data_IF_381075930095
#
_entry.id   IF_381075930095
#
_cell.length_a   1.000
_cell.length_b   1.000
_cell.length_c   1.000
_cell.angle_alpha   90.00
_cell.angle_beta   90.00
_cell.angle_gamma   90.00
#
_symmetry.space_group_name_H-M   'P 1'
#
loop_
_entity.id
_entity.type
_entity.pdbx_description
1 polymer ?
#
# COMPACT_ATOMS: atom_id res chain seq x y z
N UNK A 1 24.01 -3.24 -15.27
CA UNK A 1 22.16 -2.92 -15.32
C UNK A 1 22.36 -1.26 -15.50
N UNK A 2 21.66 -0.93 -16.29
CA UNK A 2 21.54 0.40 -16.59
C UNK A 2 20.43 1.15 -15.33
N UNK A 3 20.34 2.36 -14.99
CA UNK A 3 19.66 2.46 -13.73
C UNK A 3 18.12 2.55 -14.21
N UNK A 4 18.06 2.33 -15.50
CA UNK A 4 16.49 2.12 -16.30
C UNK A 4 16.04 1.17 -15.95
N UNK A 5 17.01 -0.27 -16.11
CA UNK A 5 16.12 -1.69 -15.74
C UNK A 5 16.43 -1.38 -14.44
N UNK A 6 16.34 -1.42 -13.59
CA UNK A 6 16.19 -1.40 -12.64
C UNK A 6 14.95 -0.50 -11.79
N UNK A 7 14.75 0.53 -12.45
CA UNK A 7 13.29 1.14 -12.21
C UNK A 7 12.17 0.70 -12.83
N UNK A 8 12.35 0.19 -14.15
CA UNK A 8 11.18 -1.02 -14.71
C UNK A 8 11.20 -2.26 -13.97
N UNK A 9 12.13 -2.94 -13.18
CA UNK A 9 11.76 -3.76 -12.39
C UNK A 9 11.10 -3.71 -11.09
N UNK A 10 11.70 -2.26 -10.95
CA UNK A 10 10.65 -2.03 -9.24
C UNK A 10 9.52 -1.96 -9.59
N UNK A 11 9.08 -1.21 -10.50
CA UNK A 11 7.46 -1.08 -11.23
C UNK A 11 6.69 -2.50 -11.71
N UNK A 12 7.76 -2.84 -12.32
CA UNK A 12 6.98 -4.54 -12.69
C UNK A 12 6.71 -5.08 -11.16
N UNK A 13 7.78 -5.21 -9.96
CA UNK A 13 7.26 -5.98 -8.70
C UNK A 13 6.16 -4.66 -8.30
N UNK A 14 6.47 -3.66 -8.34
CA UNK A 14 5.52 -3.02 -7.25
C UNK A 14 3.83 -3.67 -7.58
N UNK A 15 3.57 -3.47 -9.01
CA UNK A 15 2.21 -3.66 -9.74
C UNK A 15 1.82 -4.69 -9.67
N UNK A 16 2.96 -5.87 -9.67
CA UNK A 16 2.35 -7.81 -9.68
C UNK A 16 2.59 -7.54 -7.60
N UNK A 17 2.58 -6.74 -6.61
CA UNK A 17 2.23 -6.57 -5.39
C UNK A 17 0.72 -6.17 -5.56
N UNK A 18 0.58 -5.36 -5.97
CA UNK A 18 -0.45 -4.49 -5.48
C UNK A 18 -1.57 -4.91 -6.35
N UNK A 19 -1.75 -6.07 -7.21
CA UNK A 19 -2.58 -6.90 -7.93
C UNK A 19 -2.85 -8.12 -7.25
N UNK A 20 -1.51 -8.73 -6.69
CA UNK A 20 -1.84 -9.91 -6.19
C UNK A 20 -2.28 -9.52 -4.46
N UNK A 21 -1.82 -8.41 -4.32
CA UNK A 21 -2.54 -8.43 -2.70
C UNK A 21 -4.13 -7.90 -2.80
N UNK A 22 -4.65 -7.09 -3.71
CA UNK A 22 -6.32 -7.09 -3.98
C UNK A 22 -6.71 -8.28 -3.79
N UNK A 23 -6.00 -8.56 -5.26
CA UNK A 23 -6.62 -10.25 -5.54
C UNK A 23 -7.16 -10.94 -4.32
N UNK A 24 -6.13 -11.10 -3.62
CA UNK A 24 -6.67 -12.38 -2.49
C UNK A 24 -6.95 -11.42 -1.47
N UNK A 25 -7.49 -10.46 -1.07
CA UNK A 25 -8.60 -9.75 -0.63
C UNK A 25 -10.15 -9.48 -1.68
N UNK A 26 -10.02 -9.40 -2.75
CA UNK A 26 -11.50 -9.21 -3.43
C UNK A 26 -11.96 -10.50 -4.20
N UNK A 27 -11.48 -11.59 -4.37
CA UNK A 27 -12.23 -12.39 -5.47
C UNK A 27 -12.89 -13.24 -4.08
N UNK A 28 -12.26 -13.64 -2.74
CA UNK A 28 -13.20 -14.40 -1.71
C UNK A 28 -14.53 -13.05 -1.62
N UNK A 29 -14.53 -12.03 -1.82
CA UNK A 29 -15.42 -10.82 -1.44
C UNK A 29 -16.04 -11.26 -2.78
N UNK A 30 -16.01 -11.00 -3.65
CA UNK A 30 -17.06 -11.21 -4.78
C UNK A 30 -17.56 -12.86 -4.87
N UNK A 31 -16.56 -13.75 -4.52
CA UNK A 31 -17.34 -15.24 -4.16
C UNK A 31 -18.49 -15.30 -2.88
N UNK A 32 -17.97 -14.40 -2.07
CA UNK A 32 -19.11 -14.09 -0.75
C UNK A 32 -20.74 -13.57 -1.68
N UNK A 33 -19.80 -12.75 -2.32
CA UNK A 33 -21.50 -11.55 -2.95
C UNK A 33 -22.12 -12.78 -3.97
N UNK A 34 -21.69 -13.75 -4.33
CA UNK A 34 -22.82 -14.38 -5.11
C UNK A 34 -22.86 -15.64 -4.56
N UNK A 35 -22.18 -16.43 -3.59
CA UNK A 35 -22.47 -17.44 -3.09
C UNK A 35 -23.00 -17.55 -1.79
N UNK A 36 -23.24 -16.32 -1.02
CA UNK A 36 -23.54 -16.67 0.42
C UNK A 36 -22.24 -16.30 1.34
N UNK A 37 -22.31 -16.94 3.02
CA UNK A 37 -21.15 -16.73 3.79
C UNK A 37 -20.91 -18.32 4.16
N UNK A 38 -19.82 -18.84 3.95
CA UNK A 38 -19.73 -20.41 4.57
C UNK A 38 -18.33 -19.74 5.00
N UNK A 39 -18.54 -21.48 6.25
CA UNK A 39 -17.14 -20.96 7.59
C UNK A 39 -15.63 -21.18 6.23
N UNK A 40 -15.68 -21.71 4.79
CA UNK A 40 -14.44 -21.46 3.90
C UNK A 40 -14.29 -20.37 3.27
N UNK A 41 -15.20 -19.35 3.05
CA UNK A 41 -15.08 -18.43 2.88
C UNK A 41 -14.58 -17.07 3.51
N UNK A 42 -15.24 -17.38 4.77
CA UNK A 42 -14.90 -16.84 5.85
C UNK A 42 -13.29 -16.75 6.30
N UNK A 43 -12.85 -17.73 6.12
CA UNK A 43 -11.10 -18.36 6.23
C UNK A 43 -10.60 -17.57 5.33
N UNK A 44 -11.00 -18.02 3.75
CA UNK A 44 -10.60 -17.17 2.73
C UNK A 44 -10.53 -15.72 3.24
N UNK A 45 -11.22 -15.05 3.73
CA UNK A 45 -11.27 -13.54 3.46
C UNK A 45 -10.70 -13.07 4.66
N UNK A 46 -10.44 -13.93 5.90
CA UNK A 46 -9.71 -13.63 6.75
C UNK A 46 -7.62 -13.66 6.22
N UNK A 47 -7.40 -14.66 5.56
CA UNK A 47 -5.91 -15.15 4.77
C UNK A 47 -5.86 -13.92 3.91
N UNK A 48 -7.07 -13.59 2.92
CA UNK A 48 -6.75 -12.35 2.27
C UNK A 48 -6.82 -11.12 2.57
N UNK A 49 -7.00 -10.69 3.86
CA UNK A 49 -6.87 -9.82 4.61
C UNK A 49 -5.17 -9.37 5.46
N UNK A 50 -4.82 -10.55 5.56
CA UNK A 50 -3.33 -10.82 6.26
C UNK A 50 -2.37 -10.73 5.29
N UNK A 51 -2.51 -11.27 4.10
CA UNK A 51 -1.89 -10.67 2.83
C UNK A 51 -1.95 -9.65 2.25
N UNK A 52 -3.31 -8.93 1.99
CA UNK A 52 -3.67 -7.77 1.85
C UNK A 52 -2.80 -6.83 2.92
N UNK A 53 -2.40 -7.20 4.02
CA UNK A 53 -2.11 -6.14 5.01
C UNK A 53 -0.42 -6.47 4.51
N UNK A 54 -0.03 -7.59 4.60
CA UNK A 54 1.62 -7.63 3.84
C UNK A 54 1.86 -6.89 3.00
N UNK A 55 1.15 -7.39 1.57
CA UNK A 55 1.81 -7.07 0.23
C UNK A 55 1.40 -4.79 0.57
N UNK A 56 0.52 -4.64 0.79
CA UNK A 56 0.50 -3.01 1.48
C UNK A 56 1.92 -2.37 2.05
N UNK A 57 2.04 -3.31 2.74
CA UNK A 57 3.86 -2.71 3.57
C UNK A 57 4.71 -3.18 2.30
N UNK A 58 5.15 -4.03 1.94
CA UNK A 58 6.10 -4.31 0.64
C UNK A 58 5.53 -3.02 -0.58
N UNK A 59 4.67 -2.42 -0.60
CA UNK A 59 4.02 -1.52 -1.42
C UNK A 59 5.09 -0.30 -1.50
N UNK A 60 4.51 0.29 -0.35
CA UNK A 60 5.25 1.39 0.45
C UNK A 60 7.01 0.70 0.86
N UNK A 61 7.56 -0.19 0.91
CA UNK A 61 8.78 0.26 1.06
C UNK A 61 9.45 -0.01 -0.37
N UNK A 62 8.66 -0.47 -1.83
CA UNK A 62 8.60 -0.61 -2.89
C UNK A 62 9.08 1.15 -3.18
N UNK A 63 8.07 1.96 -2.98
CA UNK A 63 7.82 3.40 -3.48
C UNK A 63 9.20 3.89 -2.82
N UNK A 64 9.66 3.48 -1.29
CA UNK A 64 10.95 3.76 -0.73
C UNK A 64 11.97 3.85 -1.98
N UNK A 65 12.13 2.43 -2.46
CA UNK A 65 13.42 2.18 -3.48
C UNK A 65 13.08 3.27 -4.55
N UNK A 66 11.79 3.11 -4.87
CA UNK A 66 11.73 3.64 -6.45
C UNK A 66 12.19 5.30 -6.19
N UNK A 67 12.13 5.94 -5.06
CA UNK A 67 12.29 7.17 -4.59
C UNK A 67 13.78 7.04 -4.80
N UNK A 68 14.49 6.22 -4.17
CA UNK A 68 16.08 6.15 -4.46
C UNK A 68 16.57 6.12 -5.37
N UNK A 69 16.09 5.53 -6.21
CA UNK A 69 16.75 4.97 -7.60
C UNK A 69 16.61 6.27 -8.49
N UNK A 70 15.11 7.01 -8.18
CA UNK A 70 14.64 8.18 -8.78
C UNK A 70 15.60 9.13 -8.67
N UNK A 71 16.23 9.62 -7.73
CA UNK A 71 16.52 10.72 -6.50
C UNK A 71 17.79 9.78 -6.41
N UNK A 72 18.81 9.27 -7.34
CA UNK A 72 19.96 8.69 -6.73
C UNK A 72 21.22 10.14 -6.09
N UNK A 73 21.18 11.23 -6.44
CA UNK A 73 21.79 12.51 -5.84
C UNK A 73 21.88 13.25 -4.49
N UNK A 74 19.79 12.50 -4.32
CA UNK A 74 19.33 12.63 -3.08
C UNK A 74 19.70 11.76 -1.92
N UNK A 75 20.27 12.23 -1.04
CA UNK A 75 20.33 11.26 0.34
C UNK A 75 19.07 11.21 0.59
N UNK A 76 18.45 10.47 1.37
CA UNK A 76 17.22 10.37 2.41
C UNK A 76 17.56 10.70 3.49
N UNK A 77 16.87 11.51 4.42
CA UNK A 77 17.08 11.65 5.50
C UNK A 77 17.28 10.19 6.75
N UNK A 78 18.67 9.77 7.30
CA UNK A 78 18.79 8.61 7.44
C UNK A 78 17.99 8.40 8.66
N UNK A 79 17.22 8.97 9.59
CA UNK A 79 16.15 9.31 10.97
C UNK A 79 14.76 8.98 10.05
N UNK A 80 14.47 9.52 8.84
CA UNK A 80 13.65 9.00 8.17
C UNK A 80 12.88 7.90 7.85
N UNK A 81 14.36 7.02 7.09
CA UNK A 81 14.18 6.19 6.55
C UNK A 81 13.95 5.10 7.54
N UNK A 82 15.01 5.53 8.54
CA UNK A 82 14.57 4.25 9.83
C UNK A 82 13.35 4.17 10.27
N UNK A 83 12.47 5.15 10.47
CA UNK A 83 11.25 5.28 11.25
C UNK A 83 10.48 4.60 9.99
N UNK A 84 10.58 4.63 8.33
CA UNK A 84 10.14 3.84 7.86
C UNK A 84 9.97 2.23 7.52
N UNK A 85 11.24 2.08 7.91
CA UNK A 85 11.69 0.99 8.03
C UNK A 85 11.60 -0.21 9.16
N UNK A 86 11.31 0.45 10.70
CA UNK A 86 10.59 -0.13 11.91
C UNK A 86 9.21 0.09 11.77
N UNK A 87 8.70 1.23 11.10
CA UNK A 87 7.32 1.20 11.45
C UNK A 87 6.63 -0.15 10.43
N UNK A 88 7.01 -0.29 9.19
CA UNK A 88 6.83 -1.40 8.36
C UNK A 88 7.39 -2.68 8.62
N UNK A 89 8.42 -2.97 9.59
CA UNK A 89 8.93 -3.88 10.36
C UNK A 89 7.70 -4.32 11.56
N UNK A 90 7.36 -3.26 12.35
CA UNK A 90 6.40 -3.77 13.07
C UNK A 90 4.91 -3.77 12.79
N UNK A 91 4.49 -3.59 11.64
CA UNK A 91 3.62 -3.70 11.55
C UNK A 91 3.78 -5.27 10.44
N UNK A 92 4.52 -5.65 9.78
CA UNK A 92 4.74 -6.98 9.51
C UNK A 92 4.51 -8.22 10.41
N UNK A 93 5.59 -7.74 11.87
CA UNK A 93 5.01 -8.62 12.93
C UNK A 93 3.51 -8.58 13.83
N UNK A 94 3.52 -7.65 13.75
CA UNK A 94 1.76 -7.32 14.24
C UNK A 94 0.99 -8.36 13.63
N UNK A 95 1.01 -8.34 12.35
CA UNK A 95 0.37 -9.07 11.21
C UNK A 95 -0.14 -10.39 11.27
N UNK A 96 0.92 -11.09 12.00
CA UNK A 96 1.58 -12.56 12.01
C UNK A 96 1.56 -12.86 13.73
N UNK A 97 0.92 -12.13 14.02
CA UNK A 97 0.15 -12.34 15.66
C UNK A 97 -0.81 -12.77 15.23
N UNK A 98 -0.94 -14.75 16.65
CA UNK A 98 -1.97 -15.04 16.28
C UNK A 98 -3.31 -14.51 17.09
N UNK A 99 -3.49 -13.34 17.51
CA UNK A 99 -4.43 -12.79 18.60
C UNK A 99 -5.28 -12.01 17.19
N UNK A 100 -4.80 -11.91 16.06
CA UNK A 100 -5.15 -10.56 15.16
C UNK A 100 -6.74 -11.60 15.07
N UNK A 101 -7.07 -12.94 15.07
CA UNK A 101 -7.95 -13.63 14.70
C UNK A 101 -8.75 -12.90 13.47
N UNK A 102 -7.79 -13.17 12.44
CA UNK A 102 -8.12 -12.97 11.00
C UNK A 102 -9.45 -13.68 10.19
N UNK A 103 -9.67 -15.19 11.05
CA UNK A 103 -10.68 -15.98 10.39
C UNK A 103 -11.99 -15.98 10.78
N UNK A 104 -12.13 -14.69 12.08
CA UNK A 104 -13.05 -14.46 13.01
C UNK A 104 -14.02 -13.11 12.45
N UNK A 105 -15.16 -12.82 12.44
CA UNK A 105 -16.02 -12.38 11.90
C UNK A 105 -15.77 -11.11 12.63
N UNK A 106 -15.65 -11.00 14.43
CA UNK A 106 -14.93 -9.67 14.53
C UNK A 106 -13.37 -9.34 14.48
N UNK A 107 -12.63 -9.86 14.11
CA UNK A 107 -11.50 -9.95 14.54
C UNK A 107 -10.99 -9.46 15.94
N UNK A 108 -9.79 -8.82 15.84
CA UNK A 108 -9.11 -7.93 17.19
C UNK A 108 -9.18 -6.91 16.83
N UNK A 109 -10.07 -5.91 17.19
CA UNK A 109 -10.16 -4.20 17.02
C UNK A 109 -9.27 -3.64 17.51
N UNK A 110 -8.72 -3.98 18.54
CA UNK A 110 -7.18 -2.83 18.94
C UNK A 110 -5.87 -3.33 18.08
N UNK A 111 -6.00 -4.36 17.90
CA UNK A 111 -4.76 -4.97 16.91
C UNK A 111 -4.87 -4.47 15.91
N UNK A 112 -6.07 -4.44 14.67
CA UNK A 112 -6.73 -3.56 13.88
C UNK A 112 -5.80 -2.50 13.83
N UNK A 113 -6.49 -1.50 14.86
CA UNK A 113 -6.07 -0.20 14.99
C UNK A 113 -4.87 0.14 15.01
N UNK A 114 -3.70 -0.38 16.01
CA UNK A 114 -2.83 -0.38 16.18
C UNK A 114 -2.11 -0.84 14.89
N UNK A 115 -2.13 -1.46 14.04
CA UNK A 115 -1.61 -1.93 13.00
C UNK A 115 -1.40 -0.94 11.68
N UNK A 116 -2.52 0.02 11.26
CA UNK A 116 -3.70 0.74 10.71
C UNK A 116 -2.52 1.79 11.28
N UNK A 117 -2.34 2.59 12.62
CA UNK A 117 -1.82 3.35 13.09
C UNK A 117 -0.19 3.13 12.73
N UNK A 118 0.54 2.13 12.94
CA UNK A 118 2.07 2.27 12.63
C UNK A 118 1.91 1.63 11.10
N UNK A 119 0.61 1.55 10.55
CA UNK A 119 0.70 1.74 8.78
C UNK A 119 1.16 3.03 8.21
N UNK A 120 0.13 3.97 9.13
CA UNK A 120 -0.15 5.69 8.98
C UNK A 120 1.43 6.27 8.92
N UNK A 121 1.95 5.85 9.86
CA UNK A 121 3.62 6.32 10.10
C UNK A 121 4.53 5.78 8.99
N UNK A 122 4.06 4.56 8.35
CA UNK A 122 5.35 4.23 7.21
C UNK A 122 4.70 5.10 5.62
N UNK A 123 3.52 5.28 6.04
CA UNK A 123 3.12 6.06 4.71
C UNK A 123 3.35 7.48 4.98
N UNK A 124 2.95 8.31 6.11
CA UNK A 124 3.24 9.57 5.95
C UNK A 124 4.95 9.59 5.87
N UNK A 125 6.05 9.17 6.29
CA UNK A 125 7.38 9.06 5.96
C UNK A 125 7.52 9.10 4.55
N UNK A 126 6.96 8.04 3.87
CA UNK A 126 6.87 8.16 2.74
C UNK A 126 6.42 9.46 1.38
N UNK A 127 5.41 9.87 2.61
CA UNK A 127 4.67 10.77 1.46
C UNK A 127 5.76 12.26 2.00
N UNK A 128 6.67 11.89 3.02
CA UNK A 128 7.31 13.33 3.69
C UNK A 128 8.64 13.06 2.17
N UNK A 129 9.17 11.94 2.25
CA UNK A 129 10.07 11.43 1.41
C UNK A 129 10.22 11.92 -0.27
N UNK A 130 8.64 12.19 -0.76
CA UNK A 130 8.07 12.68 -1.93
C UNK A 130 8.30 13.81 -2.16
N UNK A 131 7.40 14.55 -0.97
CA UNK A 131 7.54 16.08 -1.06
C UNK A 131 8.77 16.56 -0.68
N UNK A 132 9.81 15.93 -0.19
CA UNK A 132 11.45 16.71 -0.02
C UNK A 132 11.91 16.70 -1.13
N UNK A 133 11.51 15.72 -2.22
CA UNK A 133 11.84 15.85 -3.75
C UNK A 133 11.45 17.07 -4.71
N UNK A 134 10.25 17.31 -4.37
CA UNK A 134 9.29 18.28 -5.15
C UNK A 134 10.05 17.77 -6.72
N UNK A 135 9.50 19.07 -7.13
CA UNK A 135 10.13 19.06 -8.57
C UNK A 135 11.47 18.82 -9.37
N UNK A 136 12.30 18.04 -8.17
CA UNK A 136 13.78 18.16 -8.91
C UNK A 136 13.76 17.52 -10.11
N UNK A 137 14.70 17.40 -10.84
CA UNK A 137 14.96 16.29 -12.21
C UNK A 137 13.90 16.67 -13.05
N UNK A 138 12.55 18.03 -12.77
CA UNK A 138 11.73 18.00 -14.09
C UNK A 138 10.13 16.72 -13.58
N UNK A 139 10.81 16.00 -12.83
CA UNK A 139 10.02 14.60 -12.79
C UNK A 139 8.72 14.69 -12.34
N UNK A 140 8.38 16.32 -11.99
CA UNK A 140 6.93 16.38 -11.66
C UNK A 140 6.10 15.35 -10.74
N UNK A 141 7.06 14.95 -9.54
CA UNK A 141 6.63 13.89 -8.46
C UNK A 141 5.96 14.18 -7.21
N UNK A 142 5.89 15.51 -7.48
CA UNK A 142 4.88 15.65 -6.17
C UNK A 142 3.24 14.95 -6.68
N UNK A 143 2.99 14.88 -7.73
CA UNK A 143 1.91 14.23 -8.04
C UNK A 143 1.87 12.82 -7.63
N UNK A 144 2.69 11.97 -6.86
CA UNK A 144 3.25 10.93 -5.77
C UNK A 144 2.60 10.84 -4.72
N UNK A 145 3.02 12.33 -4.09
CA UNK A 145 2.16 12.77 -2.95
C UNK A 145 0.69 12.68 -3.25
N UNK A 146 0.01 13.24 -3.99
CA UNK A 146 -1.37 13.64 -4.18
C UNK A 146 -1.95 12.23 -3.96
N UNK A 147 -1.30 11.25 -4.94
CA UNK A 147 -2.03 9.83 -5.41
C UNK A 147 -1.96 8.85 -3.95
N UNK A 148 -0.56 9.25 -2.98
CA UNK A 148 -0.47 8.46 -1.86
C UNK A 148 -1.66 9.09 -0.83
N UNK A 149 -1.91 10.35 -1.06
CA UNK A 149 -3.01 11.11 0.29
C UNK A 149 -4.15 10.55 0.02
N UNK A 150 -4.24 10.28 -1.55
CA UNK A 150 -6.09 9.86 -2.00
C UNK A 150 -5.92 8.48 -1.47
N UNK A 151 -4.49 7.62 -1.58
CA UNK A 151 -5.21 6.26 -1.36
C UNK A 151 -5.13 6.53 0.02
N UNK A 152 -4.38 7.06 1.06
CA UNK A 152 -4.43 7.06 2.59
C UNK A 152 -5.59 6.95 3.04
N UNK A 153 -6.28 8.77 2.66
CA UNK A 153 -7.44 9.37 2.78
C UNK A 153 -8.61 8.23 3.07
N UNK A 154 -8.69 7.42 1.30
CA UNK A 154 -9.77 6.67 1.55
C UNK A 154 -9.67 5.13 2.13
N UNK A 155 -8.22 4.85 2.54
CA UNK A 155 -7.99 3.72 3.25
C UNK A 155 -8.57 3.27 4.87
N UNK A 156 -8.43 4.49 5.50
CA UNK A 156 -7.83 4.24 6.68
C UNK A 156 -10.24 4.45 7.35
N UNK A 157 -10.87 5.43 6.20
CA UNK A 157 -12.07 5.01 6.83
C UNK A 157 -12.83 3.62 6.87
N UNK A 158 -12.36 3.31 5.48
CA UNK A 158 -13.01 1.90 5.05
C UNK A 158 -12.59 1.00 6.32
N UNK A 159 -11.24 1.07 7.03
CA UNK A 159 -10.22 -0.01 7.86
C UNK A 159 -10.87 0.02 9.24
N UNK A 160 -11.52 1.26 9.46
CA UNK A 160 -12.23 1.86 10.84
C UNK A 160 -13.80 1.64 10.57
N UNK A 161 -14.05 2.48 10.03
CA UNK A 161 -15.72 2.54 9.75
C UNK A 161 -16.47 1.43 9.20
N UNK A 162 -15.99 0.68 8.02
CA UNK A 162 -16.93 -0.20 7.45
C UNK A 162 -17.35 -1.16 7.94
N UNK A 163 -17.54 -1.84 9.56
CA UNK A 163 -18.85 -2.37 9.77
C UNK A 163 -19.91 -1.90 10.40
N UNK A 164 -19.27 -0.30 10.57
CA UNK A 164 -20.64 0.50 11.04
C UNK A 164 -21.24 0.94 9.71
N UNK A 165 -20.78 1.30 8.91
CA UNK A 165 -21.42 1.94 7.97
C UNK A 165 -20.76 0.91 6.19
N UNK A 166 -21.51 0.36 5.99
CA UNK A 166 -20.92 -0.43 4.92
C UNK A 166 -21.32 0.04 3.68
N UNK A 167 -21.42 1.28 3.25
CA UNK A 167 -21.51 2.57 2.11
C UNK A 167 -20.21 2.68 1.84
N UNK A 168 -19.52 3.26 2.98
CA UNK A 168 -17.57 3.42 3.02
C UNK A 168 -16.90 2.85 2.38
N UNK A 169 -17.40 1.22 2.10
CA UNK A 169 -16.82 0.38 1.44
C UNK A 169 -16.37 1.02 -0.21
N UNK A 170 -17.54 1.95 -0.62
CA UNK A 170 -16.92 2.52 -1.97
C UNK A 170 -16.28 3.20 -2.08
N UNK A 171 -15.56 3.72 -0.93
CA UNK A 171 -13.94 4.20 -0.76
C UNK A 171 -12.84 3.82 -1.40
N UNK A 172 -12.92 2.72 -1.58
CA UNK A 172 -12.29 1.38 -2.19
C UNK A 172 -11.94 2.03 -3.72
N UNK A 173 -12.80 2.29 -4.20
CA UNK A 173 -12.68 3.19 -6.17
C UNK A 173 -11.91 3.84 -6.44
N UNK A 174 -12.20 4.96 -5.77
CA UNK A 174 -11.01 6.01 -5.68
C UNK A 174 -9.80 5.61 -5.34
N UNK A 175 -9.39 4.93 -3.99
CA UNK A 175 -8.01 4.34 -3.53
C UNK A 175 -7.77 3.15 -4.89
N UNK A 176 -8.61 2.49 -5.46
CA UNK A 176 -8.15 1.80 -6.67
C UNK A 176 -7.27 2.57 -7.25
N UNK A 177 -7.83 3.75 -8.01
CA UNK A 177 -7.64 4.85 -9.17
C UNK A 177 -6.55 5.45 -8.73
N UNK A 178 -6.39 5.71 -7.36
CA UNK A 178 -4.64 6.57 -7.27
C UNK A 178 -3.74 5.43 -7.42
N UNK A 179 -4.33 4.18 -7.18
CA UNK A 179 -3.03 3.28 -7.70
C UNK A 179 -2.49 2.92 -8.84
N UNK A 180 -3.49 2.94 -9.89
CA UNK A 180 -3.41 2.88 -11.05
C UNK A 180 -2.70 4.27 -11.62
N UNK A 181 -3.13 5.23 -10.79
CA UNK A 181 -2.37 6.73 -11.15
C UNK A 181 -0.62 6.85 -10.56
N UNK A 182 -0.52 6.08 -9.60
CA UNK A 182 0.98 5.54 -9.27
C UNK A 182 1.81 5.10 -10.19
N UNK A 183 1.10 3.84 -11.00
CA UNK A 183 1.68 3.16 -11.81
C UNK A 183 1.82 4.10 -13.21
N UNK A 184 0.90 4.91 -13.90
CA UNK A 184 0.82 5.59 -14.77
C UNK A 184 2.00 6.53 -14.67
N UNK A 185 2.19 7.11 -14.02
CA UNK A 185 3.32 7.72 -13.30
C UNK A 185 4.59 7.55 -13.43
N UNK A 186 4.30 5.96 -12.68
CA UNK A 186 5.92 4.97 -12.89
C UNK A 186 6.26 4.99 -14.51
N UNK A 187 5.03 4.55 -15.66
CA UNK A 187 5.07 4.06 -16.74
C UNK A 187 5.62 5.78 -17.47
N UNK A 188 4.87 7.06 -17.03
CA UNK A 188 5.63 8.21 -18.03
C UNK A 188 7.09 8.08 -17.57
N UNK A 189 7.55 7.95 -16.18
CA UNK A 189 8.91 8.27 -15.89
C UNK A 189 9.98 7.52 -16.72
N UNK A 190 9.51 6.00 -16.87
CA UNK A 190 10.01 5.17 -17.72
C UNK A 190 10.73 5.60 -19.41
N UNK A 191 9.23 6.18 -20.11
CA UNK A 191 9.35 6.36 -21.41
C UNK A 191 9.96 7.65 -20.69
N UNK A 192 10.21 8.88 -20.24
CA UNK A 192 10.93 10.00 -20.55
C UNK A 192 12.32 9.20 -20.16
N UNK A 193 12.70 8.52 -19.28
CA UNK A 193 14.12 8.00 -19.10
C UNK A 193 14.76 7.36 -20.45
N UNK A 194 13.71 6.73 -21.36
CA UNK A 194 14.49 6.11 -22.45
C UNK A 194 14.58 6.85 -23.65
N UNK A 195 13.73 8.38 -23.66
CA UNK A 195 14.38 8.90 -25.03
C UNK A 195 15.18 9.92 -24.53
#
# INVERSE_FOLDING_TARGET
MSKGNILFILYGILTLTLCGGDAFHLIPRVIRAFKGSSDRIKKQLGIGLQVSSITMTAFYILLLYIWKFTFYEMKAPVALEMVIWLSALVRIVICFLPQNNWCSDEGNRKLSIIRNAVFAVTGIGVIILYALSGNTYGYHMTRMVAAILISFGCYLPVTLLSKKMPKIGLLMIPKTCAYIWVIVMGLQLLFAAAC
#
